data_IF_709110144027
#
_entry.id   IF_709110144027
#
_cell.length_a   1.000
_cell.length_b   1.000
_cell.length_c   1.000
_cell.angle_alpha   90.00
_cell.angle_beta   90.00
_cell.angle_gamma   90.00
#
_symmetry.space_group_name_H-M   'P 1'
#
loop_
_entity.id
_entity.type
_entity.pdbx_description
1 polymer ?
#
# COMPACT_ATOMS: atom_id res chain seq x y z
N UNK A 1 20.93 -0.26 -21.05
CA UNK A 1 19.79 -1.05 -21.16
C UNK A 1 18.85 0.09 -20.57
N UNK A 2 17.33 0.76 -21.12
CA UNK A 2 16.71 1.74 -20.84
C UNK A 2 15.83 1.30 -19.26
N UNK A 3 16.27 2.18 -18.26
CA UNK A 3 16.01 1.92 -17.15
C UNK A 3 14.35 1.66 -17.22
N UNK A 4 13.68 1.29 -16.13
CA UNK A 4 12.43 1.17 -16.01
C UNK A 4 11.56 2.61 -15.96
N UNK A 5 11.00 3.06 -16.24
CA UNK A 5 9.65 4.61 -16.43
C UNK A 5 8.62 4.55 -15.87
N UNK A 6 8.04 5.23 -14.95
CA UNK A 6 7.24 5.76 -14.64
C UNK A 6 5.86 5.67 -16.08
N UNK A 7 4.80 5.11 -16.04
CA UNK A 7 3.70 5.25 -17.00
C UNK A 7 4.13 6.75 -17.37
N UNK A 8 3.69 7.74 -15.95
CA UNK A 8 3.47 9.40 -16.41
C UNK A 8 4.81 9.82 -17.96
N UNK A 9 6.11 9.23 -17.03
CA UNK A 9 7.48 9.35 -17.66
C UNK A 9 7.37 9.18 -19.07
N UNK A 10 6.75 7.73 -19.51
CA UNK A 10 6.73 6.92 -20.55
C UNK A 10 5.32 7.31 -21.77
N UNK A 11 4.57 8.41 -21.15
CA UNK A 11 3.49 9.08 -21.98
C UNK A 11 2.30 8.03 -22.04
N UNK A 12 2.59 7.17 -21.42
CA UNK A 12 2.06 5.93 -21.40
C UNK A 12 0.29 6.13 -20.91
N UNK A 13 -0.81 5.15 -22.28
CA UNK A 13 -1.88 5.70 -21.62
C UNK A 13 -3.16 5.46 -20.13
N UNK A 14 -2.33 4.32 -20.28
CA UNK A 14 -2.36 3.70 -18.13
C UNK A 14 -1.64 4.96 -17.35
N UNK A 15 -0.95 6.10 -18.07
CA UNK A 15 -0.96 7.10 -16.80
C UNK A 15 -2.43 7.87 -16.11
N UNK A 16 -3.21 7.80 -17.08
CA UNK A 16 -4.65 8.09 -16.75
C UNK A 16 -5.19 7.73 -16.24
N UNK A 17 -5.91 7.91 -14.81
CA UNK A 17 -6.50 7.20 -14.11
C UNK A 17 -7.87 6.73 -14.56
N UNK A 18 -8.45 7.45 -15.47
CA UNK A 18 -9.47 7.34 -16.22
C UNK A 18 -9.49 6.03 -17.52
N UNK A 19 -8.35 5.75 -17.88
CA UNK A 19 -8.61 4.88 -18.61
C UNK A 19 -8.30 3.30 -18.17
N UNK A 20 -7.58 3.38 -16.66
CA UNK A 20 -7.90 2.56 -15.66
C UNK A 20 -9.16 2.27 -15.59
N UNK A 21 -9.69 3.09 -15.03
CA UNK A 21 -11.20 2.74 -14.87
C UNK A 21 -12.28 2.31 -15.85
N UNK A 22 -11.80 2.26 -17.16
CA UNK A 22 -12.29 1.99 -19.01
C UNK A 22 -12.19 0.66 -18.65
N UNK A 23 -10.84 0.39 -18.40
CA UNK A 23 -10.48 -1.15 -18.77
C UNK A 23 -11.29 -1.90 -17.49
N UNK A 24 -10.71 -1.38 -16.39
CA UNK A 24 -11.58 -2.18 -15.23
C UNK A 24 -12.66 -2.30 -15.56
N UNK A 25 -13.81 -1.47 -15.91
CA UNK A 25 -15.51 -1.77 -16.33
C UNK A 25 -15.62 -2.51 -17.52
N UNK A 26 -14.73 -2.80 -18.17
CA UNK A 26 -14.98 -3.93 -19.77
C UNK A 26 -15.12 -4.99 -18.84
N UNK A 27 -16.00 -5.35 -17.96
CA UNK A 27 -16.05 -6.83 -17.52
C UNK A 27 -17.06 -8.02 -18.10
N UNK A 28 -17.99 -7.18 -19.08
CA UNK A 28 -19.08 -8.09 -19.81
C UNK A 28 -17.64 -8.87 -20.98
N UNK A 29 -16.91 -8.31 -21.39
CA UNK A 29 -16.06 -8.46 -22.47
C UNK A 29 -15.08 -9.83 -21.87
N UNK A 30 -14.55 -9.40 -20.45
CA UNK A 30 -14.16 -11.28 -19.74
C UNK A 30 -14.86 -11.75 -19.52
N UNK A 31 -16.55 -11.78 -19.54
CA UNK A 31 -17.11 -12.68 -19.06
C UNK A 31 -17.62 -12.58 -17.51
N UNK A 32 -16.98 -11.51 -16.81
CA UNK A 32 -16.81 -11.89 -15.21
C UNK A 32 -17.64 -11.08 -14.52
N UNK A 33 -18.97 -11.12 -13.51
CA UNK A 33 -19.88 -10.23 -12.44
C UNK A 33 -18.90 -9.28 -12.07
N UNK A 34 -19.80 -8.19 -11.97
CA UNK A 34 -19.49 -7.05 -11.46
C UNK A 34 -18.94 -7.39 -9.65
N UNK A 35 -18.29 -6.96 -9.13
CA UNK A 35 -17.84 -6.51 -7.99
C UNK A 35 -19.17 -6.30 -6.96
N UNK A 36 -19.79 -5.63 -7.51
CA UNK A 36 -21.36 -5.26 -6.81
C UNK A 36 -22.63 -6.81 -7.07
N UNK A 37 -22.16 -6.99 -8.19
CA UNK A 37 -23.15 -8.72 -8.32
C UNK A 37 -22.79 -9.55 -7.08
N UNK A 38 -20.85 -9.64 -6.95
CA UNK A 38 -21.13 -10.69 -5.81
C UNK A 38 -21.58 -10.08 -4.64
N UNK A 39 -21.29 -9.20 -4.34
CA UNK A 39 -21.66 -8.57 -3.14
C UNK A 39 -23.03 -9.15 -2.72
N UNK A 40 -24.29 -8.88 -3.57
CA UNK A 40 -25.64 -8.80 -3.50
C UNK A 40 -25.62 -10.32 -3.66
N UNK A 41 -25.30 -11.34 -4.17
CA UNK A 41 -25.13 -12.46 -4.28
C UNK A 41 -24.48 -12.98 -3.10
N UNK A 42 -23.33 -12.64 -1.94
CA UNK A 42 -23.27 -12.56 -1.03
C UNK A 42 -24.45 -12.25 0.09
N UNK A 43 -25.33 -11.52 0.10
CA UNK A 43 -25.98 -11.05 0.92
C UNK A 43 -25.65 -10.15 1.86
N UNK A 44 -24.54 -9.75 1.39
CA UNK A 44 -23.86 -8.34 2.11
C UNK A 44 -23.69 -7.17 1.74
N UNK A 45 -24.90 -7.02 0.15
CA UNK A 45 -25.53 -5.79 -0.35
C UNK A 45 -24.24 -4.41 -0.40
N UNK A 46 -24.36 -3.24 0.26
CA UNK A 46 -23.70 -1.90 -0.09
C UNK A 46 -22.42 -2.31 1.23
N UNK A 47 -21.53 -1.73 0.63
CA UNK A 47 -20.15 -2.09 1.57
C UNK A 47 -20.21 -0.54 2.17
N UNK A 48 -20.28 -0.73 3.63
CA UNK A 48 -20.06 0.28 4.41
C UNK A 48 -19.07 0.21 5.49
N UNK A 49 -18.38 1.62 6.03
CA UNK A 49 -17.17 1.53 7.20
C UNK A 49 -18.20 0.86 8.09
N UNK A 50 -16.92 0.05 8.77
CA UNK A 50 -17.05 -0.57 10.60
C UNK A 50 -16.75 0.31 11.30
N UNK A 51 -15.54 1.56 10.82
CA UNK A 51 -15.41 2.69 11.58
C UNK A 51 -14.14 3.47 10.77
N UNK A 52 -13.17 4.15 11.35
CA UNK A 52 -11.92 5.17 11.07
C UNK A 52 -10.82 4.94 11.68
N UNK A 53 -10.34 3.83 12.06
CA UNK A 53 -9.10 3.79 12.73
C UNK A 53 -8.10 4.46 12.30
N UNK A 54 -8.43 4.57 10.88
CA UNK A 54 -6.54 4.55 10.26
C UNK A 54 -6.75 5.25 9.58
N UNK A 55 -6.28 6.62 9.28
CA UNK A 55 -5.48 7.58 8.21
C UNK A 55 -4.52 7.02 7.68
N UNK A 56 -4.51 6.86 6.38
CA UNK A 56 -3.67 6.04 5.59
C UNK A 56 -3.42 7.41 4.94
N UNK A 57 -1.97 8.04 4.77
CA UNK A 57 -1.57 8.95 4.38
C UNK A 57 -0.69 9.07 3.50
N UNK A 58 -0.83 9.04 2.01
CA UNK A 58 0.06 9.13 0.72
C UNK A 58 0.95 10.62 0.87
N UNK A 59 2.08 10.60 1.43
CA UNK A 59 2.60 11.81 1.06
C UNK A 59 3.43 12.39 0.10
N UNK A 60 3.20 11.21 -1.06
CA UNK A 60 3.18 12.07 -2.31
C UNK A 60 4.25 10.53 -3.29
N UNK A 61 4.30 11.01 -4.59
CA UNK A 61 4.68 9.63 -5.75
C UNK A 61 6.13 9.86 -5.74
N UNK A 62 7.03 10.49 -5.42
CA UNK A 62 8.11 10.77 -5.58
C UNK A 62 9.01 8.94 -4.99
N UNK A 63 9.80 8.57 -5.80
CA UNK A 63 10.71 7.52 -4.99
C UNK A 63 11.97 7.51 -5.65
N UNK A 64 12.93 6.76 -5.20
CA UNK A 64 14.04 6.34 -5.60
C UNK A 64 14.34 5.18 -6.55
N UNK A 65 13.20 4.40 -6.43
CA UNK A 65 13.27 3.34 -7.07
C UNK A 65 11.98 3.11 -8.56
N UNK A 66 11.63 2.38 -9.22
CA UNK A 66 10.71 2.19 -10.20
C UNK A 66 10.28 0.65 -10.47
N UNK A 67 9.40 0.28 -9.70
CA UNK A 67 9.08 -1.08 -9.15
C UNK A 67 8.00 -1.67 -10.12
N UNK A 68 7.99 -2.85 -10.92
CA UNK A 68 7.31 -3.28 -11.95
C UNK A 68 6.00 -3.33 -11.43
N UNK A 69 5.63 -3.63 -10.22
CA UNK A 69 4.26 -3.68 -9.70
C UNK A 69 3.80 -2.47 -8.65
N UNK A 70 4.27 -1.58 -8.79
CA UNK A 70 3.87 -0.36 -8.25
C UNK A 70 2.90 -0.03 -8.48
N UNK A 71 1.64 0.40 -7.53
CA UNK A 71 0.48 0.70 -7.67
C UNK A 71 0.26 2.30 -7.61
N UNK A 72 1.59 2.82 -6.86
CA UNK A 72 1.11 4.44 -7.29
C UNK A 72 1.68 4.98 -8.38
N UNK A 73 2.50 4.37 -8.96
CA UNK A 73 3.31 4.90 -10.40
C UNK A 73 4.39 5.58 -9.88
N UNK A 74 4.74 5.55 -8.64
CA UNK A 74 6.26 6.13 -8.04
C UNK A 74 7.25 6.07 -8.83
N UNK A 75 8.49 7.27 -8.78
CA UNK A 75 9.65 7.08 -9.65
C UNK A 75 10.24 8.50 -9.26
N UNK A 76 11.68 8.46 -9.18
CA UNK A 76 12.87 9.41 -8.99
C UNK A 76 12.16 10.53 -9.92
N UNK A 77 11.38 10.57 -11.29
CA UNK A 77 10.76 11.56 -11.99
C UNK A 77 9.04 12.31 -11.60
N UNK A 78 8.78 11.75 -10.43
CA UNK A 78 7.43 11.73 -9.52
C UNK A 78 7.95 13.48 -9.08
N UNK A 79 7.22 14.61 -9.15
CA UNK A 79 6.75 15.64 -8.44
C UNK A 79 5.73 15.57 -7.42
N UNK A 80 5.04 14.78 -7.65
CA UNK A 80 4.36 14.86 -6.58
C UNK A 80 4.13 14.70 -5.08
N UNK A 81 4.18 15.88 -4.16
CA UNK A 81 4.51 16.05 -2.45
C UNK A 81 3.59 16.45 -2.06
N UNK A 82 3.01 16.08 -1.18
CA UNK A 82 2.37 16.71 0.23
C UNK A 82 3.11 17.27 0.70
N UNK A 83 2.33 19.28 0.69
CA UNK A 83 2.55 20.22 1.59
C UNK A 83 2.72 20.13 3.25
N UNK A 84 3.24 21.18 3.45
CA UNK A 84 2.79 20.95 4.96
C UNK A 84 1.72 21.92 5.39
N UNK A 85 1.32 22.78 4.90
CA UNK A 85 -0.57 23.35 4.99
C UNK A 85 -1.28 22.21 4.55
N UNK A 86 -1.10 21.09 3.69
CA UNK A 86 -1.88 19.89 3.49
C UNK A 86 -2.13 19.25 4.81
N UNK A 87 -0.68 18.39 5.47
CA UNK A 87 -0.46 18.22 6.60
C UNK A 87 -0.65 18.64 7.56
N UNK A 88 -0.57 20.16 8.09
CA UNK A 88 -1.46 20.80 9.38
C UNK A 88 -2.93 20.43 9.35
N UNK A 89 -4.02 20.65 8.16
CA UNK A 89 -5.01 20.10 7.45
C UNK A 89 -5.40 18.18 8.27
N UNK A 90 -4.23 17.64 7.66
CA UNK A 90 -4.57 16.46 8.24
C UNK A 90 -4.85 16.60 9.74
N UNK A 91 -3.61 17.10 10.31
CA UNK A 91 -3.39 17.11 12.07
C UNK A 91 -4.72 17.93 12.75
N UNK A 92 -5.30 18.59 12.23
CA UNK A 92 -6.91 19.02 12.20
C UNK A 92 -7.39 18.11 12.30
N UNK A 93 -7.66 17.27 11.47
CA UNK A 93 -9.14 16.55 11.09
C UNK A 93 -8.76 15.36 12.31
N UNK A 94 -7.31 15.05 12.60
CA UNK A 94 -6.65 13.75 13.21
C UNK A 94 -7.35 14.58 15.00
N UNK A 95 -7.27 15.47 15.08
CA UNK A 95 -7.65 16.23 16.63
C UNK A 95 -8.71 16.13 16.97
N UNK A 96 -9.65 15.83 16.03
CA UNK A 96 -11.22 16.16 15.58
C UNK A 96 -11.89 14.26 15.17
N UNK A 97 -10.74 13.25 15.19
CA UNK A 97 -11.57 12.13 15.22
C UNK A 97 -11.03 10.99 15.90
N UNK A 98 -11.53 9.89 16.10
CA UNK A 98 -11.18 8.97 16.92
C UNK A 98 -10.23 8.07 16.08
N UNK A 99 -9.59 8.37 14.92
CA UNK A 99 -8.31 7.54 14.58
C UNK A 99 -6.98 7.40 15.23
N UNK A 100 -6.64 6.09 15.45
CA UNK A 100 -5.65 5.86 16.25
C UNK A 100 -4.59 5.40 15.55
N UNK A 101 -4.42 5.13 14.35
CA UNK A 101 -3.37 4.93 13.20
C UNK A 101 -3.04 6.04 12.13
N UNK A 102 -1.97 6.47 12.02
CA UNK A 102 -0.97 6.93 11.13
C UNK A 102 -0.26 6.13 10.10
N UNK A 103 -1.12 5.69 9.00
CA UNK A 103 -0.45 5.07 7.97
C UNK A 103 0.65 5.90 7.14
N UNK A 104 2.01 6.34 6.79
CA UNK A 104 2.49 6.71 5.75
C UNK A 104 3.31 5.85 4.81
N UNK A 105 2.17 6.61 3.76
CA UNK A 105 2.63 5.45 2.67
C UNK A 105 3.04 6.70 1.18
N UNK A 106 2.92 6.14 0.21
CA UNK A 106 3.21 6.46 -1.32
C UNK A 106 4.41 6.45 -2.12
N UNK A 107 5.37 7.51 -2.66
CA UNK A 107 6.46 6.42 -3.19
C UNK A 107 7.74 6.24 -2.30
N UNK A 108 7.95 6.90 -1.50
CA UNK A 108 9.11 6.86 -0.47
C UNK A 108 8.68 8.10 0.35
N UNK A 109 7.99 7.52 1.55
CA UNK A 109 7.42 8.71 2.26
C UNK A 109 8.54 9.69 2.31
N UNK A 110 10.01 9.03 3.30
CA UNK A 110 11.19 9.67 3.66
C UNK A 110 11.60 11.03 2.95
N UNK A 111 11.19 10.60 1.52
CA UNK A 111 11.48 11.46 0.68
C UNK A 111 10.91 13.18 0.70
N UNK A 112 9.76 13.05 1.45
CA UNK A 112 9.14 14.50 1.53
C UNK A 112 9.80 15.38 2.32
N UNK A 113 10.36 16.57 2.19
CA UNK A 113 10.75 17.57 3.11
C UNK A 113 10.41 17.53 4.50
N UNK A 114 8.80 17.47 4.53
CA UNK A 114 8.57 17.76 5.81
C UNK A 114 7.78 16.19 6.96
N UNK A 115 8.43 15.24 6.29
CA UNK A 115 8.06 14.10 6.76
C UNK A 115 8.40 14.19 8.09
N UNK A 116 9.89 14.30 8.74
CA UNK A 116 10.46 14.12 9.96
C UNK A 116 9.47 14.92 10.55
N UNK A 117 8.89 16.32 10.28
CA UNK A 117 8.48 17.24 10.97
C UNK A 117 6.81 16.60 11.17
N UNK A 118 6.20 15.78 10.16
CA UNK A 118 4.85 15.17 10.27
C UNK A 118 4.55 13.98 11.55
N UNK A 119 5.75 13.47 11.14
CA UNK A 119 6.35 12.19 12.14
C UNK A 119 6.04 12.74 13.91
N UNK A 120 6.86 14.06 13.95
CA UNK A 120 7.00 14.91 15.16
C UNK A 120 5.84 15.06 15.57
N UNK A 121 4.97 15.65 14.81
CA UNK A 121 4.02 16.47 15.38
C UNK A 121 2.96 14.93 15.34
N UNK A 122 2.83 13.93 14.33
CA UNK A 122 1.40 12.55 14.93
C UNK A 122 2.67 12.05 16.27
N UNK A 123 3.72 11.96 16.82
CA UNK A 123 4.05 11.67 17.88
C UNK A 123 3.84 12.12 18.97
N UNK A 124 3.86 13.47 18.93
CA UNK A 124 3.42 14.37 19.90
C UNK A 124 1.83 14.76 20.40
N UNK A 125 0.87 14.02 19.53
CA UNK A 125 -0.22 13.91 19.72
C UNK A 125 -0.63 12.08 19.88
N UNK A 126 0.28 11.30 20.27
CA UNK A 126 0.30 10.24 20.84
C UNK A 126 -0.17 9.13 19.68
N UNK A 127 -0.65 9.37 18.43
CA UNK A 127 -0.61 8.72 17.41
C UNK A 127 0.35 6.95 17.16
N UNK A 128 -0.35 6.00 17.10
CA UNK A 128 0.61 4.65 16.40
C UNK A 128 0.97 5.46 14.91
N UNK A 129 2.10 5.39 14.73
CA UNK A 129 2.84 5.49 13.57
C UNK A 129 2.87 4.49 12.44
N UNK A 130 2.54 4.24 11.37
CA UNK A 130 3.45 2.75 10.26
C UNK A 130 3.97 3.93 9.46
N UNK A 131 5.05 3.70 9.17
CA UNK A 131 5.79 3.93 7.93
C UNK A 131 6.54 2.65 7.02
N UNK A 132 5.30 2.97 5.66
CA UNK A 132 5.69 2.17 4.57
C UNK A 132 7.05 2.23 3.84
N UNK A 133 8.25 1.97 4.52
CA UNK A 133 9.09 2.31 4.45
C UNK A 133 9.80 1.26 2.80
N UNK A 134 10.49 2.00 1.85
CA UNK A 134 11.02 1.07 0.73
C UNK A 134 12.72 0.89 1.11
N UNK A 135 13.07 0.08 2.13
CA UNK A 135 14.05 -0.26 2.48
C UNK A 135 15.86 0.28 2.19
N UNK A 136 15.61 0.78 0.68
CA UNK A 136 16.42 1.34 -0.02
C UNK A 136 16.92 2.74 0.31
N UNK A 137 15.64 3.49 0.43
CA UNK A 137 16.43 4.56 0.91
C UNK A 137 17.18 5.03 2.65
N UNK A 138 17.06 4.19 2.95
CA UNK A 138 18.54 4.27 4.32
C UNK A 138 19.70 4.33 3.76
N UNK A 139 20.00 3.73 2.77
CA UNK A 139 20.99 4.27 1.86
C UNK A 139 21.44 5.03 0.54
N UNK A 140 20.16 5.49 0.22
CA UNK A 140 20.16 6.34 -0.80
C UNK A 140 20.86 7.15 -0.72
N UNK A 141 21.01 8.06 0.76
CA UNK A 141 22.09 9.45 0.71
C UNK A 141 22.43 9.46 1.84
N UNK A 142 23.25 9.74 2.36
CA UNK A 142 23.69 9.73 4.14
C UNK A 142 23.16 10.11 5.01
N UNK A 143 21.83 11.39 4.25
CA UNK A 143 20.94 11.97 5.04
C UNK A 143 20.17 10.87 5.78
N UNK A 144 19.90 9.88 5.36
CA UNK A 144 18.71 8.72 5.39
C UNK A 144 19.29 7.86 6.15
N UNK A 145 20.48 7.59 6.97
CA UNK A 145 21.25 6.66 7.32
C UNK A 145 20.67 6.60 8.72
N UNK A 146 20.37 7.75 9.45
CA UNK A 146 20.21 7.82 10.41
C UNK A 146 18.29 7.66 10.93
N UNK A 147 17.66 6.99 9.92
CA UNK A 147 16.53 6.47 9.80
C UNK A 147 15.88 5.67 10.84
N UNK A 148 16.72 4.87 10.69
CA UNK A 148 16.40 3.36 11.90
C UNK A 148 16.43 3.89 13.52
N UNK A 149 17.60 5.00 13.79
CA UNK A 149 17.63 5.65 15.07
C UNK A 149 15.81 6.24 15.52
N UNK A 150 15.77 7.31 14.42
CA UNK A 150 14.51 8.39 13.55
C UNK A 150 13.12 7.44 14.46
N UNK A 151 13.26 6.93 13.46
CA UNK A 151 12.06 5.76 13.85
C UNK A 151 12.11 5.10 15.50
N UNK A 152 12.79 4.48 15.78
CA UNK A 152 13.40 4.26 16.98
C UNK A 152 12.61 4.96 17.95
N UNK A 153 13.60 6.50 17.78
CA UNK A 153 12.78 7.74 19.02
C UNK A 153 11.50 7.74 18.75
N UNK A 154 10.74 8.34 17.74
CA UNK A 154 9.15 8.12 17.88
C UNK A 154 8.30 6.42 17.55
N UNK A 155 8.78 5.18 18.03
CA UNK A 155 8.32 4.23 17.97
C UNK A 155 7.52 3.82 16.98
N UNK A 156 7.74 4.41 15.56
CA UNK A 156 7.57 3.85 14.40
C UNK A 156 7.54 2.25 14.18
N UNK A 157 6.07 1.76 13.59
CA UNK A 157 6.25 0.69 12.92
C UNK A 157 6.64 0.83 11.62
N UNK A 158 7.63 -0.36 11.12
CA UNK A 158 8.16 -0.61 9.75
C UNK A 158 7.00 -1.44 8.97
N UNK A 159 6.63 -1.35 7.94
CA UNK A 159 6.41 -2.10 7.30
C UNK A 159 7.27 -1.90 5.85
N UNK A 160 7.86 -2.96 5.06
CA UNK A 160 8.90 -2.89 3.85
C UNK A 160 8.56 -4.04 3.22
N UNK A 161 8.33 -3.92 1.75
CA UNK A 161 8.58 -4.94 0.89
C UNK A 161 9.76 -5.45 0.92
N UNK A 162 9.76 -6.79 0.44
CA UNK A 162 11.01 -7.84 0.22
C UNK A 162 10.19 -9.03 -0.44
N UNK A 163 9.80 -8.50 -1.86
CA UNK A 163 8.84 -9.84 -2.23
C UNK A 163 9.71 -11.74 -2.41
N UNK A 164 11.12 -11.58 -2.31
CA UNK A 164 12.19 -12.65 -2.21
C UNK A 164 12.63 -12.48 -1.23
N UNK A 165 13.03 -13.51 -0.42
CA UNK A 165 14.13 -13.49 -0.10
C UNK A 165 15.53 -14.17 -0.76
N UNK A 166 15.60 -14.20 -2.27
CA UNK A 166 16.51 -13.89 -3.18
C UNK A 166 17.06 -13.36 -4.13
N UNK A 167 18.05 -12.78 -4.30
CA UNK A 167 18.15 -10.91 -5.34
C UNK A 167 17.67 -11.70 -6.17
N UNK A 168 17.56 -12.62 -6.88
CA UNK A 168 17.06 -13.01 -8.97
C UNK A 168 16.00 -12.31 -8.85
N UNK A 169 14.84 -12.87 -7.93
CA UNK A 169 13.65 -12.72 -7.66
C UNK A 169 12.96 -10.99 -7.16
N UNK A 170 13.64 -10.45 -6.57
CA UNK A 170 13.44 -9.44 -5.65
C UNK A 170 14.51 -8.60 -6.55
N UNK A 171 14.99 -8.48 -7.19
CA UNK A 171 16.19 -7.80 -8.16
C UNK A 171 15.58 -7.34 -9.79
N UNK A 172 14.87 -9.10 -10.40
CA UNK A 172 13.62 -8.60 -11.35
C UNK A 172 12.40 -7.80 -11.26
N UNK A 173 11.80 -7.36 -9.53
CA UNK A 173 10.79 -6.93 -9.37
C UNK A 173 10.99 -5.41 -9.52
N UNK A 174 12.13 -5.36 -8.50
CA UNK A 174 11.89 -4.01 -7.67
C UNK A 174 13.33 -3.38 -8.58
N UNK A 175 14.15 -3.87 -9.23
CA UNK A 175 15.13 -2.99 -10.20
C UNK A 175 16.30 -3.74 -9.20
N UNK A 176 17.52 -3.53 -10.62
CA UNK A 176 18.97 -3.96 -10.13
C UNK A 176 19.81 -3.77 -8.58
N UNK A 177 20.09 -4.39 -7.63
CA UNK A 177 20.77 -4.09 -6.28
C UNK A 177 19.99 -4.29 -5.52
N UNK A 178 19.02 -3.77 -5.89
CA UNK A 178 17.50 -3.90 -4.67
C UNK A 178 17.64 -4.69 -3.17
N UNK A 179 17.54 -6.16 -3.87
CA UNK A 179 17.92 -7.14 -2.44
C UNK A 179 18.70 -6.93 -1.66
N UNK A 180 20.06 -6.77 -2.15
CA UNK A 180 21.59 -6.38 -1.14
C UNK A 180 21.56 -5.04 -0.22
N UNK A 181 21.13 -4.02 -1.13
CA UNK A 181 20.30 -2.30 -0.10
C UNK A 181 19.59 -3.55 1.10
N UNK A 182 18.08 -3.88 0.61
CA UNK A 182 17.30 -4.44 1.10
C UNK A 182 17.74 -4.91 2.37
N UNK A 183 18.52 -5.80 2.24
CA UNK A 183 19.21 -6.79 3.39
C UNK A 183 19.79 -6.22 4.09
N UNK A 184 20.97 -4.77 3.62
CA UNK A 184 21.40 -4.31 4.45
C UNK A 184 20.94 -3.03 5.76
N UNK A 185 19.65 -2.68 4.83
CA UNK A 185 18.58 -1.75 5.62
C UNK A 185 18.21 -2.67 6.66
N UNK A 186 17.37 -3.81 6.52
CA UNK A 186 17.07 -4.52 7.46
C UNK A 186 18.40 -4.88 8.33
N UNK A 187 19.37 -5.31 8.33
CA UNK A 187 19.97 -5.55 9.44
C UNK A 187 20.48 -4.45 9.97
N UNK A 188 20.90 -2.95 9.50
CA UNK A 188 20.40 -1.86 10.47
C UNK A 188 19.13 -1.56 10.93
N UNK A 189 18.26 -1.85 10.72
CA UNK A 189 16.86 -1.98 11.70
C UNK A 189 16.99 -3.01 12.84
N UNK A 190 17.70 -4.34 12.74
CA UNK A 190 17.39 -5.07 13.51
C UNK A 190 18.62 -4.27 14.42
N UNK A 191 20.03 -3.73 13.97
CA UNK A 191 20.97 -3.48 15.46
C UNK A 191 19.92 -2.54 16.20
N UNK A 192 19.31 -1.47 15.34
CA UNK A 192 18.81 -0.62 16.69
C UNK A 192 17.51 -1.89 17.53
N UNK A 193 17.09 -2.60 17.24
CA UNK A 193 16.11 -3.10 17.88
C UNK A 193 14.90 -3.46 17.01
N UNK A 194 15.03 -3.17 16.12
CA UNK A 194 13.16 -3.73 15.21
C UNK A 194 13.30 -5.32 14.81
N UNK A 195 12.15 -5.76 14.71
CA UNK A 195 12.18 -7.31 14.39
C UNK A 195 12.28 -8.09 15.76
N UNK A 196 13.34 -7.72 16.68
CA UNK A 196 13.67 -8.69 17.78
C UNK A 196 12.70 -8.48 19.07
N UNK A 197 12.64 -9.83 19.38
CA UNK A 197 11.70 -10.23 20.49
C UNK A 197 11.69 -9.30 21.80
N UNK A 198 11.05 -8.97 22.33
CA UNK A 198 10.80 -8.35 24.10
C UNK A 198 11.14 -6.71 23.10
N UNK A 199 11.73 -6.46 22.38
CA UNK A 199 12.33 -5.21 21.89
C UNK A 199 10.79 -4.09 22.03
N UNK A 200 9.95 -3.91 21.19
CA UNK A 200 8.62 -3.63 20.99
C UNK A 200 8.74 -2.88 19.89
N UNK A 201 9.67 -2.93 19.37
CA UNK A 201 9.80 -2.18 18.13
C UNK A 201 9.32 -3.49 16.61
N UNK A 202 8.42 -2.57 15.53
CA UNK A 202 7.72 -4.07 15.11
C UNK A 202 8.40 -3.37 13.62
N UNK A 203 8.82 -4.52 12.95
CA UNK A 203 9.44 -4.33 11.68
C UNK A 203 8.83 -6.11 10.83
N UNK A 204 7.59 -5.19 10.05
CA UNK A 204 6.85 -5.95 8.90
C UNK A 204 7.35 -6.23 7.93
N UNK A 205 7.44 -7.13 6.69
CA UNK A 205 7.69 -7.70 5.64
C UNK A 205 6.10 -7.80 4.61
N UNK A 206 6.39 -7.58 3.81
CA UNK A 206 5.11 -7.55 2.84
C UNK A 206 6.26 -8.25 1.39
N UNK A 207 5.29 -9.41 0.95
CA UNK A 207 5.11 -10.14 0.14
C UNK A 207 4.33 -10.12 -1.08
N UNK A 208 4.73 -9.68 -2.05
CA UNK A 208 3.53 -9.81 -3.78
C UNK A 208 3.94 -10.64 -4.55
N UNK A 209 3.22 -11.39 -4.93
CA UNK A 209 3.69 -12.44 -6.08
C UNK A 209 4.62 -11.89 -7.12
N UNK A 210 5.23 -12.22 -7.34
CA UNK A 210 5.96 -12.12 -9.15
C UNK A 210 5.65 -11.93 -10.22
N UNK A 211 4.22 -12.06 -10.86
CA UNK A 211 3.39 -12.59 -11.58
C UNK A 211 1.90 -12.46 -11.11
N UNK A 212 1.08 -13.28 -12.33
CA UNK A 212 -0.61 -12.54 -12.66
C UNK A 212 -0.82 -14.16 -11.63
N UNK A 213 -0.70 -14.21 -10.41
CA UNK A 213 -1.65 -14.84 -9.43
C UNK A 213 -1.62 -14.59 -8.04
N UNK A 214 -2.37 -15.56 -7.51
CA UNK A 214 -2.63 -15.17 -5.97
C UNK A 214 -1.75 -15.68 -4.99
N UNK A 215 -1.32 -14.79 -4.08
CA UNK A 215 -0.03 -15.49 -2.92
C UNK A 215 -0.70 -16.49 -2.25
N UNK A 216 0.62 -17.81 -1.89
CA UNK A 216 0.42 -18.65 -1.12
C UNK A 216 -0.22 -18.05 0.16
N UNK A 217 -0.27 -19.53 1.31
CA UNK A 217 -0.76 -18.88 2.23
C UNK A 217 0.42 -18.40 3.00
N UNK A 218 -0.18 -17.05 3.56
CA UNK A 218 1.04 -16.06 4.54
C UNK A 218 1.58 -16.78 5.35
N UNK A 219 0.89 -18.07 6.38
CA UNK A 219 1.12 -18.77 7.42
C UNK A 219 3.05 -19.54 6.92
N UNK A 220 2.75 -20.22 5.84
CA UNK A 220 3.56 -20.87 5.55
C UNK A 220 4.75 -20.38 4.75
N UNK A 221 4.69 -18.98 4.25
CA UNK A 221 5.52 -17.94 3.46
C UNK A 221 6.30 -16.83 4.09
N UNK A 222 5.46 -16.80 5.68
CA UNK A 222 5.83 -16.59 7.19
C UNK A 222 7.06 -16.94 7.59
N UNK A 223 6.42 -19.00 7.31
CA UNK A 223 7.89 -19.57 8.42
C UNK A 223 8.93 -19.50 7.51
N UNK A 224 8.99 -19.36 6.10
CA UNK A 224 10.19 -19.96 5.33
C UNK A 224 11.01 -18.19 5.76
N UNK A 225 10.25 -17.43 5.56
CA UNK A 225 10.80 -16.23 5.08
C UNK A 225 11.64 -16.22 6.46
N UNK A 226 10.99 -16.30 7.78
CA UNK A 226 11.91 -16.10 8.79
C UNK A 226 12.87 -17.19 9.34
N UNK A 227 13.00 -18.40 8.46
CA UNK A 227 13.93 -19.08 8.48
C UNK A 227 15.26 -18.73 7.56
N UNK A 228 14.88 -18.61 6.46
CA UNK A 228 15.60 -18.36 5.18
C UNK A 228 16.70 -16.80 5.58
N UNK A 229 15.51 -15.58 5.81
CA UNK A 229 16.17 -15.00 6.48
C UNK A 229 17.26 -15.08 7.61
N UNK A 230 16.81 -15.33 8.32
CA UNK A 230 17.84 -15.54 9.76
C UNK A 230 18.59 -16.25 9.40
N UNK A 231 19.03 -17.76 9.18
CA UNK A 231 19.96 -18.65 8.59
C UNK A 231 21.10 -17.44 7.37
N UNK A 232 20.08 -17.10 6.64
CA UNK A 232 21.69 -16.68 5.36
C UNK A 232 22.03 -15.14 5.88
N UNK A 233 21.36 -14.27 6.38
CA UNK A 233 21.25 -12.61 6.91
C UNK A 233 21.21 -12.02 8.31
N UNK A 234 21.17 -13.53 9.20
CA UNK A 234 20.90 -12.83 10.59
C UNK A 234 19.65 -12.11 11.03
N UNK A 235 18.78 -11.94 9.88
CA UNK A 235 17.68 -10.96 10.05
C UNK A 235 16.48 -11.23 10.74
N UNK A 236 15.65 -10.67 11.54
CA UNK A 236 14.48 -11.11 12.06
C UNK A 236 13.44 -10.39 12.00
N UNK A 237 12.15 -10.54 11.69
CA UNK A 237 11.14 -9.86 11.61
C UNK A 237 9.87 -10.25 12.22
N UNK A 238 8.32 -8.96 12.42
CA UNK A 238 8.16 -9.93 13.27
C UNK A 238 6.69 -10.70 12.19
N UNK A 239 6.28 -9.87 11.40
CA UNK A 239 4.99 -10.71 10.88
C UNK A 239 5.05 -10.57 9.17
N UNK A 240 5.09 -10.78 7.93
CA UNK A 240 4.76 -10.90 6.87
C UNK A 240 3.18 -10.82 6.19
N UNK A 241 3.19 -9.81 5.65
CA UNK A 241 1.73 -9.90 4.87
C UNK A 241 2.00 -10.09 3.81
N UNK A 242 1.33 -11.30 3.02
CA UNK A 242 0.86 -11.53 2.07
C UNK A 242 -0.33 -10.75 1.11
N UNK A 243 0.25 -9.74 -0.21
CA UNK A 243 -0.29 -9.05 -1.02
C UNK A 243 -0.50 -9.24 -1.92
N UNK A 244 -2.32 -9.78 -2.63
CA UNK A 244 -2.30 -9.89 -3.55
C UNK A 244 -2.00 -8.66 -4.80
N UNK A 245 -1.43 -9.16 -6.22
CA UNK A 245 -1.41 -7.84 -6.57
C UNK A 245 -2.80 -7.46 -7.40
N UNK A 246 -2.90 -6.24 -7.42
CA UNK A 246 -3.81 -5.42 -7.32
C UNK A 246 -3.71 -5.26 -8.80
N UNK A 247 -5.16 -5.04 -9.94
CA UNK A 247 -5.14 -4.54 -11.54
C UNK A 247 -5.12 -3.58 -11.97
N UNK A 248 -4.49 -2.30 -11.32
CA UNK A 248 -3.47 -0.82 -11.45
C UNK A 248 -2.46 -0.77 -11.33
N UNK A 249 -2.26 0.56 -12.39
CA UNK A 249 -1.21 1.08 -12.75
C UNK A 249 -0.23 0.05 -13.70
N UNK A 250 1.14 0.32 -13.18
CA UNK A 250 1.84 -0.56 -13.74
C UNK A 250 1.93 -1.94 -13.23
N UNK A 251 1.19 -2.46 -12.88
CA UNK A 251 0.64 -4.06 -12.38
C UNK A 251 -0.48 -4.43 -13.87
N UNK A 252 -1.51 -3.28 -14.06
CA UNK A 252 -2.56 -3.40 -15.18
C UNK A 252 -1.40 -3.35 -16.43
N UNK A 253 -0.15 -2.18 -16.25
CA UNK A 253 0.31 -2.52 -17.36
C UNK A 253 0.90 -3.67 -17.82
N UNK A 254 1.69 -4.54 -16.83
CA UNK A 254 2.07 -5.52 -16.77
C UNK A 254 1.29 -6.73 -17.22
N UNK A 255 0.04 -6.87 -16.79
CA UNK A 255 -1.20 -7.72 -17.05
C UNK A 255 -1.37 -7.64 -18.24
N UNK A 256 -1.71 -6.04 -19.04
CA UNK A 256 -2.04 -6.17 -20.79
C UNK A 256 -0.76 -6.54 -21.33
N UNK A 257 0.17 -6.30 -21.16
CA UNK A 257 1.41 -6.11 -22.08
C UNK A 257 1.94 -8.20 -22.22
N UNK A 258 1.17 -8.85 -20.97
CA UNK A 258 1.81 -9.74 -21.13
C UNK A 258 0.57 -11.20 -21.44
N UNK A 259 -0.59 -10.43 -21.71
CA UNK A 259 -1.50 -10.51 -22.45
C UNK A 259 -2.52 -11.89 -21.37
N UNK A 260 -2.40 -11.44 -19.95
CA UNK A 260 -2.59 -12.21 -19.12
C UNK A 260 -4.13 -11.44 -18.02
N UNK A 261 -4.03 -10.26 -18.45
CA UNK A 261 -5.20 -9.39 -17.88
C UNK A 261 -6.63 -10.29 -18.02
N UNK A 262 -7.05 -10.79 -19.13
CA UNK A 262 -8.59 -11.84 -18.86
C UNK A 262 -8.60 -12.83 -17.87
N UNK A 263 -7.25 -13.52 -17.68
CA UNK A 263 -7.27 -14.92 -16.67
C UNK A 263 -7.00 -14.94 -15.35
N UNK A 264 -6.18 -13.42 -14.88
CA UNK A 264 -6.39 -13.08 -13.86
C UNK A 264 -7.12 -12.66 -13.44
N UNK A 265 -7.89 -11.64 -14.07
CA UNK A 265 -8.99 -11.19 -13.77
C UNK A 265 -10.34 -12.15 -13.24
N UNK A 266 -10.50 -13.08 -14.15
CA UNK A 266 -11.01 -14.21 -14.34
C UNK A 266 -10.80 -15.20 -12.72
N UNK A 267 -9.58 -15.40 -12.61
CA UNK A 267 -8.82 -16.17 -11.28
C UNK A 267 -9.10 -15.21 -9.80
N UNK A 268 -9.58 -14.10 -9.88
CA UNK A 268 -9.63 -13.04 -8.51
C UNK A 268 -10.83 -13.34 -8.34
N UNK A 269 -11.90 -13.42 -9.41
CA UNK A 269 -13.42 -12.98 -9.75
C UNK A 269 -13.72 -14.42 -9.05
N UNK A 270 -13.05 -16.03 -9.45
CA UNK A 270 -13.72 -17.14 -9.02
C UNK A 270 -13.05 -17.57 -8.11
N UNK A 271 -12.11 -17.00 -7.00
CA UNK A 271 -11.59 -16.74 -5.91
C UNK A 271 -12.00 -16.06 -4.80
N UNK A 272 -13.20 -14.97 -5.12
CA UNK A 272 -13.92 -14.45 -4.46
C UNK A 272 -14.23 -15.05 -3.08
N UNK A 273 -14.30 -14.51 -2.42
CA UNK A 273 -14.66 -15.22 -0.71
C UNK A 273 -14.70 -14.31 0.08
N UNK A 274 -16.76 -14.21 0.22
CA UNK A 274 -17.16 -13.55 1.07
C UNK A 274 -16.94 -12.83 2.52
N UNK A 275 -16.23 -14.03 2.92
CA UNK A 275 -15.64 -13.90 4.63
C UNK A 275 -14.81 -12.46 4.87
N UNK A 276 -14.09 -12.67 3.54
CA UNK A 276 -12.83 -11.40 3.56
C UNK A 276 -13.46 -10.20 3.54
N UNK A 277 -14.56 -10.36 3.13
CA UNK A 277 -15.07 -8.41 2.91
C UNK A 277 -15.40 -7.77 4.54
N UNK A 278 -16.21 -8.60 5.11
CA UNK A 278 -15.60 -8.16 6.92
C UNK A 278 -14.14 -7.54 6.72
N UNK A 279 -12.98 -8.15 6.72
CA UNK A 279 -11.37 -7.34 6.83
C UNK A 279 -10.97 -6.17 5.72
N UNK A 280 -11.88 -6.26 4.77
CA UNK A 280 -11.03 -5.03 3.69
C UNK A 280 -10.86 -4.18 4.47
N UNK A 281 -9.35 -3.34 4.06
CA UNK A 281 -9.01 -1.98 4.74
C UNK A 281 -10.32 -0.83 4.70
N UNK A 282 -10.78 -0.41 3.41
CA UNK A 282 -11.84 0.20 3.24
C UNK A 282 -12.95 0.78 4.03
N UNK A 283 -12.94 -0.33 5.11
CA UNK A 283 -14.56 -0.52 5.76
C UNK A 283 -13.80 0.07 7.35
N UNK A 284 -12.36 0.31 7.29
CA UNK A 284 -11.66 0.74 8.85
C UNK A 284 -10.54 1.57 8.37
N UNK A 285 -10.72 2.25 7.11
CA UNK A 285 -9.72 3.40 7.23
C UNK A 285 -10.50 4.39 6.43
N UNK A 286 -10.01 5.71 6.01
CA UNK A 286 -9.74 6.67 4.99
C UNK A 286 -8.48 7.15 4.52
N UNK A 287 -7.86 7.05 2.92
CA UNK A 287 -7.00 7.09 2.22
C UNK A 287 -6.52 8.26 1.77
N UNK A 288 -5.64 9.25 2.12
CA UNK A 288 -5.50 10.70 2.01
C UNK A 288 -4.59 10.69 1.08
N UNK A 289 -4.70 11.22 -0.30
CA UNK A 289 -3.84 11.81 -1.49
C UNK A 289 -3.01 13.14 -1.13
N UNK A 290 -1.63 12.74 -1.64
CA UNK A 290 -0.64 14.18 -1.69
C UNK A 290 -1.39 15.57 -1.69
N UNK A 291 -2.32 15.68 -2.55
CA UNK A 291 -3.07 17.03 -2.73
C UNK A 291 -4.24 17.18 -1.41
N UNK A 292 -4.49 15.85 -0.57
CA UNK A 292 -5.85 16.70 0.35
C UNK A 292 -6.88 16.02 0.04
N UNK A 293 -7.32 15.16 -1.05
CA UNK A 293 -8.39 14.48 -1.77
C UNK A 293 -8.32 13.08 -1.13
N UNK A 294 -9.83 12.57 -0.29
CA UNK A 294 -9.54 12.10 0.39
C UNK A 294 -10.45 10.33 -0.53
N UNK A 295 -10.25 9.63 -0.53
CA UNK A 295 -10.55 8.35 -1.11
C UNK A 295 -10.83 7.10 0.22
N UNK A 296 -11.36 6.21 -0.18
CA UNK A 296 -12.21 4.79 0.82
C UNK A 296 -10.66 3.89 0.84
N UNK A 297 -9.62 3.69 -0.24
CA UNK A 297 -8.78 3.03 -0.01
C UNK A 297 -7.26 3.76 -1.11
N UNK A 298 -6.30 3.36 -0.64
CA UNK A 298 -4.87 3.22 -1.67
C UNK A 298 -5.52 2.96 -2.65
N UNK A 299 -5.84 2.02 -3.16
CA UNK A 299 -6.39 1.52 -5.00
C UNK A 299 -6.90 2.64 -5.19
N UNK A 300 -8.34 2.86 -5.01
CA UNK A 300 -9.43 4.00 -5.17
C UNK A 300 -8.64 5.17 -5.52
N UNK A 301 -7.85 5.50 -5.06
CA UNK A 301 -7.04 6.73 -5.00
C UNK A 301 -5.96 6.90 -6.40
N UNK A 302 -5.76 5.53 -6.51
CA UNK A 302 -4.71 5.25 -7.53
C UNK A 302 -5.58 5.08 -9.09
N UNK A 303 -6.75 5.10 -9.07
CA UNK A 303 -7.90 5.52 -10.16
C UNK A 303 -8.82 6.74 -10.23
N UNK A 304 -8.25 7.45 -8.79
CA UNK A 304 -9.32 8.50 -8.39
C UNK A 304 -10.90 8.44 -8.53
N UNK A 305 -10.92 7.65 -8.01
CA UNK A 305 -12.48 7.48 -7.04
C UNK A 305 -12.40 7.92 -5.92
N UNK A 306 -12.47 9.41 -6.07
CA UNK A 306 -12.89 9.84 -4.47
C UNK A 306 -14.06 9.30 -3.91
N UNK A 307 -14.13 10.24 -2.78
CA UNK A 307 -15.28 9.52 -1.28
C UNK A 307 -16.29 10.11 -2.83
N UNK A 308 -18.08 9.44 -2.82
CA UNK A 308 -18.96 9.64 -3.09
C UNK A 308 -19.64 11.03 -2.88
N UNK A 309 -20.21 11.18 -3.83
CA UNK A 309 -21.00 12.37 -3.82
C UNK A 309 -22.27 13.18 -2.51
N UNK A 310 -22.01 13.91 -1.81
CA UNK A 310 -22.62 13.96 -0.22
C UNK A 310 -21.63 14.42 0.77
N UNK A 311 -20.51 13.44 0.86
CA UNK A 311 -19.78 13.57 1.75
C UNK A 311 -18.74 14.73 1.38
N UNK A 312 -17.47 15.13 1.73
CA UNK A 312 -16.82 16.27 1.54
C UNK A 312 -15.12 15.10 1.28
N UNK A 313 -14.31 15.55 0.11
CA UNK A 313 -13.96 14.86 -0.75
C UNK A 313 -12.06 15.12 -0.56
N UNK A 314 -12.78 16.32 0.17
CA UNK A 314 -11.09 16.91 0.42
C UNK A 314 -10.70 17.39 2.16
N UNK A 315 -9.46 17.37 2.75
CA UNK A 315 -9.70 17.22 4.15
C UNK A 315 -9.49 18.50 5.03
N UNK A 316 -9.39 19.04 4.11
CA UNK A 316 -9.80 20.92 4.64
C UNK A 316 -11.15 21.10 5.07
N UNK A 317 -12.31 20.29 4.62
CA UNK A 317 -13.79 19.70 4.95
C UNK A 317 -13.90 18.77 5.93
N UNK A 318 -13.34 18.20 6.27
CA UNK A 318 -13.32 16.91 6.54
C UNK A 318 -14.29 16.71 7.68
N UNK A 319 -15.28 15.79 7.59
CA UNK A 319 -16.29 15.86 8.61
C UNK A 319 -16.41 14.32 8.95
N UNK A 320 -16.42 13.98 10.35
CA UNK A 320 -16.02 12.72 10.83
C UNK A 320 -17.27 11.70 10.73
N UNK A 321 -18.49 11.99 10.53
CA UNK A 321 -20.11 11.66 10.76
C UNK A 321 -20.27 11.37 9.26
N UNK A 322 -20.34 12.26 8.46
CA UNK A 322 -20.70 12.01 7.47
C UNK A 322 -19.31 10.88 6.38
N UNK A 323 -17.95 10.81 6.90
CA UNK A 323 -17.12 10.36 6.54
C UNK A 323 -17.60 8.97 6.53
N UNK A 324 -17.69 8.47 8.11
CA UNK A 324 -18.25 7.55 8.57
C UNK A 324 -19.67 6.33 8.23
N UNK A 325 -20.25 6.89 7.83
CA UNK A 325 -21.60 7.07 7.52
C UNK A 325 -21.59 6.68 5.76
N UNK A 326 -20.22 7.43 5.02
CA UNK A 326 -20.48 6.80 3.49
C UNK A 326 -20.28 5.64 3.24
N UNK A 327 -20.69 5.17 1.98
CA UNK A 327 -21.05 4.27 1.09
C UNK A 327 -19.54 4.35 0.27
N UNK A 328 -18.79 3.24 0.63
CA UNK A 328 -17.52 2.53 -0.17
C UNK A 328 -18.07 2.71 -1.85
N UNK A 329 -16.99 3.08 -2.41
CA UNK A 329 -16.77 3.55 -4.09
C UNK A 329 -15.94 1.65 -4.18
N UNK A 330 -16.70 1.09 -5.00
CA UNK A 330 -16.31 -0.08 -5.71
C UNK A 330 -16.25 -0.17 -6.96
N UNK A 331 -14.71 -1.22 -7.19
CA UNK A 331 -14.98 -1.30 -9.27
C UNK A 331 -14.17 -3.10 -9.07
N UNK A 332 -14.31 -3.22 -10.28
CA UNK A 332 -13.08 -4.64 -10.13
C UNK A 332 -12.33 -5.31 -9.63
N UNK A 333 -11.29 -3.89 -9.28
CA UNK A 333 -10.03 -4.31 -8.82
C UNK A 333 -10.31 -4.82 -6.87
N UNK A 334 -11.21 -4.47 -6.62
CA UNK A 334 -11.99 -5.03 -5.34
C UNK A 334 -11.75 -6.37 -5.09
N UNK A 335 -11.60 -7.53 -6.82
CA UNK A 335 -11.71 -8.49 -6.29
C UNK A 335 -10.31 -9.05 -5.57
N UNK A 336 -9.19 -8.46 -5.79
CA UNK A 336 -7.79 -8.52 -5.38
C UNK A 336 -7.78 -8.46 -3.86
N UNK A 337 -8.71 -7.69 -3.61
CA UNK A 337 -8.86 -7.55 -2.20
C UNK A 337 -9.49 -8.82 -0.95
N UNK A 338 -10.46 -9.84 -2.07
CA UNK A 338 -11.43 -10.29 -1.15
C UNK A 338 -11.35 -11.84 -2.28
N UNK A 339 -9.89 -11.74 -2.93
CA UNK A 339 -9.95 -13.36 -3.52
C UNK A 339 -9.10 -13.98 -2.74
N UNK A 340 -9.51 -15.59 -2.41
CA UNK A 340 -8.61 -16.38 -1.53
C UNK A 340 -9.26 -16.59 -0.23
N UNK A 341 -7.28 -15.78 1.01
CA UNK A 341 -7.96 -15.33 2.58
C UNK A 341 -7.94 -14.12 2.34
N UNK A 342 -8.49 -13.28 1.15
CA UNK A 342 -8.89 -12.06 1.47
C UNK A 342 -7.05 -11.26 1.44
N UNK A 343 -7.05 -10.05 1.21
CA UNK A 343 -5.55 -9.03 1.05
C UNK A 343 -6.04 -7.94 1.36
N UNK A 344 -5.22 -7.60 2.61
CA UNK A 344 -4.75 -6.02 3.14
C UNK A 344 -4.13 -5.11 3.26
N UNK A 345 -3.55 -3.84 3.39
CA UNK A 345 -2.35 -3.44 3.83
C UNK A 345 -1.95 -4.39 4.78
N UNK A 346 -2.45 -5.33 5.67
CA UNK A 346 -1.83 -5.95 6.77
C UNK A 346 -1.97 -7.83 6.91
N UNK A 347 -2.02 -7.88 5.33
CA UNK A 347 -1.86 -9.57 5.03
C UNK A 347 -3.52 -9.77 4.96
N UNK A 348 -3.44 -10.92 5.01
CA UNK A 348 -4.73 -11.91 4.66
C UNK A 348 -6.03 -11.44 6.06
N UNK A 349 -7.01 -11.60 5.13
CA UNK A 349 -7.94 -10.74 6.09
C UNK A 349 -9.21 -11.91 6.57
N UNK A 350 -8.73 -13.55 6.32
CA UNK A 350 -9.34 -14.26 6.89
C UNK A 350 -8.47 -15.34 7.64
#
# INVERSE_FOLDING_TARGET
MSGLKTLMRANHWLSSPQEQVNVLSDHEKIGIPTFGQKLEESGLGVLKPTGIDVFQVNVGKMCNQVCKHCHVDAGPDRKEIMTRETMEQILIALARSEAKVVDLTGGAPEMNPEFRWFVEQLSAMGKQIIVRCNLTIILANPKYNDLPEFFKKHNINVVSSLPSFTARRTNAQRGDGVFEKSIKALQMLNEVGYGKEGSGLKLDLVYNPSGAFLPDDQTILQAEYKTKLREKFGIEFNELFAITNLPVSRFLDYLINTENYEEYMNELANAYNPMAVAGVMCRNMISIGWDGYLFDCDFNQMLDLKLKNGVPDHISNFDWDKTLNREIIINQHCFGCTAGAGSSCGGTTT
#
